data_IF_708223713765
#
_entry.id   IF_708223713765
#
_cell.length_a   1.000
_cell.length_b   1.000
_cell.length_c   1.000
_cell.angle_alpha   90.00
_cell.angle_beta   90.00
_cell.angle_gamma   90.00
#
_symmetry.space_group_name_H-M   'P 1'
#
loop_
_entity.id
_entity.type
_entity.pdbx_description
1 polymer ?
#
# COMPACT_ATOMS: atom_id res chain seq x y z
N UNK A 1 -16.67 -23.21 56.14
CA UNK A 1 -17.45 -22.53 56.17
C UNK A 1 -18.25 -21.88 55.04
N UNK A 2 -19.70 -22.23 55.26
CA UNK A 2 -20.91 -21.84 54.46
C UNK A 2 -21.65 -20.69 55.17
N UNK A 3 -22.12 -19.58 54.35
CA UNK A 3 -23.39 -19.03 54.15
C UNK A 3 -23.25 -17.65 53.24
N UNK A 4 -23.37 -17.54 52.26
CA UNK A 4 -24.78 -17.32 51.61
C UNK A 4 -25.25 -15.85 52.21
N UNK A 5 -25.64 -15.13 51.36
CA UNK A 5 -26.01 -13.71 51.30
C UNK A 5 -27.05 -13.24 50.00
N UNK A 6 -27.83 -13.32 50.27
CA UNK A 6 -29.08 -13.19 49.27
C UNK A 6 -29.46 -11.77 49.02
N UNK A 7 -30.37 -10.89 48.28
CA UNK A 7 -29.39 -9.97 47.57
C UNK A 7 -30.48 -8.29 48.07
N UNK A 8 -30.20 -7.50 47.02
CA UNK A 8 -30.83 -6.46 47.44
C UNK A 8 -31.40 -5.61 45.97
N UNK A 9 -32.80 -5.57 46.17
CA UNK A 9 -33.74 -5.13 44.39
C UNK A 9 -33.31 -3.85 44.76
N UNK A 10 -33.86 -2.97 43.96
CA UNK A 10 -33.93 -1.52 43.51
C UNK A 10 -33.90 -0.80 42.60
N UNK A 11 -34.70 0.01 41.69
CA UNK A 11 -35.92 0.53 41.51
C UNK A 11 -35.66 0.96 39.94
N UNK A 12 -36.34 0.66 38.82
CA UNK A 12 -36.63 0.90 37.83
C UNK A 12 -37.70 2.14 37.65
N UNK A 13 -37.59 3.04 37.16
CA UNK A 13 -38.62 4.31 37.15
C UNK A 13 -38.85 4.56 35.71
N UNK A 14 -39.60 4.67 34.99
CA UNK A 14 -40.19 5.04 34.03
C UNK A 14 -40.80 6.37 34.15
N UNK A 15 -40.97 7.12 33.21
CA UNK A 15 -41.61 8.44 33.13
C UNK A 15 -41.71 8.46 31.24
N UNK A 16 -43.13 8.17 30.59
CA UNK A 16 -43.50 9.20 29.41
C UNK A 16 -44.03 10.46 29.67
N UNK A 17 -43.76 10.89 28.70
CA UNK A 17 -44.14 11.41 27.63
C UNK A 17 -44.13 12.53 27.12
N UNK A 18 -44.15 13.23 25.84
CA UNK A 18 -44.92 14.38 25.14
C UNK A 18 -44.67 14.28 23.75
N UNK A 19 -46.20 14.69 22.89
CA UNK A 19 -45.50 14.88 21.37
C UNK A 19 -45.75 15.93 20.89
N UNK A 20 -45.69 16.45 20.24
CA UNK A 20 -46.13 17.87 19.01
C UNK A 20 -45.06 18.14 17.89
N UNK A 21 -45.59 18.05 16.53
CA UNK A 21 -45.71 18.81 15.41
C UNK A 21 -44.80 18.66 14.13
N UNK A 22 -45.25 18.14 13.24
CA UNK A 22 -45.72 18.32 12.10
C UNK A 22 -44.49 19.23 11.60
N UNK A 23 -44.21 18.96 10.17
CA UNK A 23 -44.72 19.21 8.73
C UNK A 23 -44.32 18.30 6.90
N UNK A 24 -45.53 17.71 6.60
CA UNK A 24 -44.91 17.13 5.41
C UNK A 24 -45.41 18.38 4.03
N UNK A 25 -44.26 18.35 3.28
CA UNK A 25 -44.48 18.82 1.75
C UNK A 25 -44.22 18.11 0.86
N UNK A 26 -45.28 17.57 -0.21
CA UNK A 26 -45.42 17.30 -1.34
C UNK A 26 -46.16 18.15 -2.09
N UNK A 27 -45.16 18.41 -3.46
CA UNK A 27 -46.12 18.97 -4.46
C UNK A 27 -45.68 18.37 -5.89
N UNK A 28 -46.79 17.57 -6.38
CA UNK A 28 -47.02 17.26 -7.62
C UNK A 28 -47.20 18.17 -8.58
N UNK A 29 -46.48 18.19 -9.49
CA UNK A 29 -47.55 18.92 -11.23
C UNK A 29 -47.01 17.95 -12.22
N UNK A 30 -47.98 17.70 -12.82
CA UNK A 30 -48.00 17.21 -14.42
C UNK A 30 -48.24 17.94 -15.15
N UNK A 31 -47.46 18.02 -16.18
CA UNK A 31 -47.13 17.05 -17.58
C UNK A 31 -47.56 18.11 -18.62
N UNK A 32 -47.56 17.15 -19.94
CA UNK A 32 -48.27 16.81 -21.44
C UNK A 32 -46.76 17.05 -22.29
N UNK A 33 -46.52 16.63 -23.96
CA UNK A 33 -46.34 16.33 -24.43
C UNK A 33 -46.95 17.06 -25.83
N UNK A 34 -46.14 17.65 -27.07
CA UNK A 34 -45.73 16.65 -27.78
C UNK A 34 -44.72 17.04 -28.69
N UNK A 35 -44.43 16.23 -29.84
CA UNK A 35 -43.25 16.07 -30.75
C UNK A 35 -43.63 17.11 -32.24
N UNK A 36 -42.36 17.56 -32.73
CA UNK A 36 -41.64 17.63 -33.87
C UNK A 36 -42.54 18.07 -34.89
N UNK A 37 -41.93 18.99 -35.81
CA UNK A 37 -42.01 19.03 -37.17
C UNK A 37 -40.76 20.20 -37.91
N UNK A 38 -39.48 19.89 -38.16
CA UNK A 38 -38.37 20.45 -39.10
C UNK A 38 -38.32 22.27 -39.40
N UNK A 39 -37.39 22.25 -40.19
CA UNK A 39 -36.00 22.06 -40.61
C UNK A 39 -34.22 23.30 -40.54
N UNK A 40 -33.88 22.72 -40.66
CA UNK A 40 -32.75 23.43 -41.22
C UNK A 40 -31.81 24.60 -40.68
N UNK A 41 -30.51 25.24 -40.31
CA UNK A 41 -29.23 25.89 -40.49
C UNK A 41 -28.15 25.78 -39.97
N UNK A 42 -27.26 25.14 -40.93
CA UNK A 42 -25.92 25.10 -40.54
C UNK A 42 -25.32 25.66 -38.82
N UNK A 43 -24.26 24.61 -38.86
CA UNK A 43 -23.21 24.70 -38.91
C UNK A 43 -22.07 25.99 -37.65
N UNK A 44 -21.67 24.90 -36.05
CA UNK A 44 -20.28 25.56 -35.95
C UNK A 44 -20.30 24.82 -34.77
N UNK A 45 -19.10 24.26 -34.53
CA UNK A 45 -18.46 23.41 -33.16
C UNK A 45 -18.52 22.36 -32.18
N UNK A 46 -17.95 21.51 -33.15
CA UNK A 46 -17.66 20.25 -32.13
C UNK A 46 -16.46 20.08 -32.51
N UNK A 47 -15.57 20.12 -31.72
CA UNK A 47 -14.14 19.83 -31.27
C UNK A 47 -13.75 19.63 -30.16
N UNK A 48 -13.37 18.62 -29.80
CA UNK A 48 -13.27 18.18 -27.82
C UNK A 48 -14.16 16.76 -28.12
N UNK A 49 -13.19 15.89 -27.65
CA UNK A 49 -11.82 15.43 -27.15
C UNK A 49 -11.71 13.75 -27.12
N UNK A 50 -10.64 13.43 -28.04
CA UNK A 50 -10.25 11.72 -28.04
C UNK A 50 -9.06 11.70 -27.70
N UNK A 51 -8.30 12.86 -27.08
CA UNK A 51 -6.68 12.97 -27.19
C UNK A 51 -6.28 12.60 -25.84
N UNK A 52 -6.60 12.49 -24.97
CA UNK A 52 -6.33 12.64 -23.73
C UNK A 52 -5.80 11.30 -22.98
N UNK A 53 -7.00 10.67 -23.45
CA UNK A 53 -6.74 8.73 -22.54
C UNK A 53 -5.82 7.81 -22.89
N UNK A 54 -5.69 8.28 -24.09
CA UNK A 54 -4.61 7.52 -24.57
C UNK A 54 -2.72 7.54 -24.79
N UNK A 55 -2.70 9.22 -24.36
CA UNK A 55 -1.44 9.70 -23.88
C UNK A 55 -1.15 9.38 -22.78
N UNK A 56 -1.85 9.61 -21.82
CA UNK A 56 -2.21 9.42 -20.44
C UNK A 56 -1.59 7.72 -20.13
N UNK A 57 -2.62 6.78 -20.87
CA UNK A 57 -2.22 5.42 -20.99
C UNK A 57 -0.52 4.87 -21.32
N UNK A 58 -0.35 5.57 -22.77
CA UNK A 58 1.35 5.71 -22.83
C UNK A 58 1.98 5.97 -21.81
N UNK A 59 2.19 7.39 -21.42
CA UNK A 59 2.97 7.58 -20.29
C UNK A 59 3.16 7.01 -19.28
N UNK A 60 2.11 6.25 -18.75
CA UNK A 60 1.66 5.59 -17.57
C UNK A 60 2.64 3.69 -17.81
N UNK A 61 2.51 3.30 -19.11
CA UNK A 61 3.01 2.12 -19.58
C UNK A 61 4.29 1.85 -19.75
N UNK A 62 5.05 3.23 -19.89
CA UNK A 62 6.44 3.83 -20.13
C UNK A 62 7.05 3.60 -18.58
N UNK A 63 6.11 4.87 -17.84
CA UNK A 63 6.87 4.26 -16.84
C UNK A 63 7.11 3.36 -15.94
N UNK A 64 5.75 2.64 -16.10
CA UNK A 64 5.53 0.89 -15.21
C UNK A 64 7.06 0.40 -15.74
N UNK A 65 7.36 0.51 -17.28
CA UNK A 65 8.87 -0.53 -17.78
C UNK A 65 9.89 0.23 -16.96
N UNK A 66 9.96 1.41 -16.90
CA UNK A 66 10.84 1.98 -16.61
C UNK A 66 11.68 1.35 -14.68
N UNK A 67 9.75 1.55 -14.06
CA UNK A 67 9.98 1.24 -12.98
C UNK A 67 10.44 -0.34 -12.97
N UNK A 68 9.89 -1.25 -13.44
CA UNK A 68 10.43 -2.47 -13.34
C UNK A 68 11.95 -3.15 -13.08
N UNK A 69 12.29 -2.00 -14.27
CA UNK A 69 13.78 -2.39 -15.18
C UNK A 69 14.35 -1.76 -13.75
N UNK A 70 14.17 -0.52 -13.00
CA UNK A 70 14.95 0.01 -12.16
C UNK A 70 14.40 -1.33 -10.74
N UNK A 71 13.02 -1.87 -10.36
CA UNK A 71 13.39 -2.82 -9.32
C UNK A 71 13.98 -4.18 -9.73
N UNK A 72 14.50 -4.53 -10.93
CA UNK A 72 14.96 -5.73 -11.40
C UNK A 72 16.37 -5.41 -10.78
N UNK A 73 17.10 -3.99 -11.41
CA UNK A 73 18.22 -4.38 -10.62
C UNK A 73 18.71 -3.44 -9.15
N UNK A 74 17.64 -2.96 -8.50
CA UNK A 74 17.62 -2.64 -6.68
C UNK A 74 17.79 -4.10 -6.17
N UNK A 75 16.84 -4.88 -7.08
CA UNK A 75 17.23 -6.22 -6.36
C UNK A 75 18.03 -7.59 -6.60
N UNK A 76 18.44 -7.15 -7.55
CA UNK A 76 20.44 -8.12 -8.25
C UNK A 76 21.32 -6.69 -7.07
N UNK A 77 20.92 -6.38 -6.47
CA UNK A 77 21.95 -4.91 -5.39
C UNK A 77 21.76 -5.64 -3.73
N UNK A 78 20.40 -5.31 -3.72
CA UNK A 78 19.91 -6.15 -2.32
C UNK A 78 20.70 -7.34 -2.29
N UNK A 79 20.48 -8.48 -3.36
CA UNK A 79 21.37 -9.73 -3.20
C UNK A 79 22.87 -9.92 -3.28
N UNK A 80 23.41 -8.85 -3.89
CA UNK A 80 24.66 -8.94 -3.89
C UNK A 80 25.29 -8.17 -2.38
N UNK A 81 24.11 -7.17 -1.73
CA UNK A 81 24.75 -6.60 -0.34
C UNK A 81 25.62 -5.44 -0.93
N UNK A 82 25.12 -5.04 -1.92
CA UNK A 82 25.79 -4.11 -2.59
C UNK A 82 25.63 -2.33 -2.30
N UNK A 83 25.73 -1.81 -0.61
CA UNK A 83 24.66 -0.54 -0.81
C UNK A 83 25.51 0.44 -1.51
N UNK A 84 26.38 0.48 -1.55
CA UNK A 84 27.23 1.86 -2.41
C UNK A 84 26.43 1.95 -3.53
N UNK A 85 25.96 0.89 -4.47
CA UNK A 85 25.61 0.77 -5.80
C UNK A 85 23.75 1.14 -5.98
N UNK A 86 23.34 0.78 -4.66
CA UNK A 86 22.17 0.73 -4.57
C UNK A 86 21.81 2.37 -3.82
N UNK A 87 22.61 2.79 -3.45
CA UNK A 87 22.43 4.47 -2.77
C UNK A 87 22.12 4.78 -4.33
N UNK A 88 22.49 4.85 -5.26
CA UNK A 88 22.18 5.11 -6.67
C UNK A 88 20.58 5.08 -7.24
N UNK A 89 19.88 4.18 -6.49
CA UNK A 89 18.35 4.48 -6.79
C UNK A 89 17.51 5.26 -5.41
N UNK A 90 18.13 5.53 -4.41
CA UNK A 90 17.42 5.61 -3.03
C UNK A 90 17.01 7.77 -3.23
N UNK A 91 15.74 7.52 -2.79
CA UNK A 91 15.19 8.77 -3.33
C UNK A 91 15.93 10.04 -2.65
N UNK A 92 16.36 10.83 -3.14
CA UNK A 92 17.51 11.81 -2.14
C UNK A 92 16.61 12.62 -0.93
N UNK A 93 15.98 13.17 -1.48
CA UNK A 93 15.06 13.87 -0.32
C UNK A 93 14.41 12.94 1.05
N UNK A 94 13.59 11.84 0.09
CA UNK A 94 12.79 11.11 0.99
C UNK A 94 13.55 9.77 1.90
N UNK A 95 14.66 9.29 1.04
CA UNK A 95 15.17 8.27 1.28
C UNK A 95 14.43 6.88 0.72
N UNK A 96 14.96 5.84 1.98
CA UNK A 96 13.99 4.32 1.24
C UNK A 96 13.29 4.51 3.23
N UNK A 97 12.28 3.83 2.80
CA UNK A 97 11.84 3.16 4.15
C UNK A 97 11.53 1.97 4.19
N UNK A 98 11.64 0.99 5.20
CA UNK A 98 11.59 -0.20 5.60
C UNK A 98 10.19 -0.59 6.15
N UNK A 99 9.85 -1.45 5.97
CA UNK A 99 8.37 -2.48 6.95
C UNK A 99 8.11 -3.56 6.68
N UNK A 100 8.57 -4.63 7.53
CA UNK A 100 8.52 -5.64 7.90
C UNK A 100 6.94 -6.10 7.48
N UNK A 101 6.25 -5.78 7.12
CA UNK A 101 5.04 -6.03 6.98
C UNK A 101 4.41 -4.91 5.92
N UNK A 102 3.39 -5.85 5.00
CA UNK A 102 2.43 -4.81 3.91
C UNK A 102 1.41 -3.45 4.42
N UNK A 103 1.48 -3.67 5.88
CA UNK A 103 1.04 -2.45 6.62
C UNK A 103 2.09 -1.50 6.96
N UNK A 104 2.80 -0.68 6.72
CA UNK A 104 3.52 0.66 6.71
C UNK A 104 3.25 1.39 8.17
N UNK A 105 3.95 1.02 8.81
CA UNK A 105 3.97 1.53 10.56
C UNK A 105 4.41 3.32 9.76
N UNK A 106 3.93 3.97 10.93
CA UNK A 106 3.72 5.28 11.13
C UNK A 106 5.74 5.60 11.53
N UNK A 107 5.93 5.28 11.87
CA UNK A 107 7.73 5.25 12.88
C UNK A 107 7.96 4.52 12.36
N UNK A 108 8.17 3.69 10.48
CA UNK A 108 9.07 2.98 10.23
C UNK A 108 10.13 3.44 10.00
N UNK A 109 11.58 2.59 9.88
CA UNK A 109 13.08 3.09 9.62
C UNK A 109 13.10 3.28 8.54
N UNK A 110 13.43 5.10 8.03
CA UNK A 110 13.84 5.17 7.06
C UNK A 110 15.39 5.60 7.04
N UNK A 111 15.67 5.09 5.74
CA UNK A 111 17.27 5.81 5.76
C UNK A 111 17.40 6.99 4.58
N UNK A 112 18.26 7.67 4.92
CA UNK A 112 18.60 8.76 3.52
C UNK A 112 19.77 7.98 2.88
N UNK A 113 20.34 7.90 1.69
CA UNK A 113 21.36 7.63 0.38
C UNK A 113 22.44 7.48 0.86
N UNK A 114 22.40 8.46 2.10
CA UNK A 114 24.34 8.41 2.67
C UNK A 114 24.43 6.66 3.49
N UNK A 115 23.30 6.64 4.22
CA UNK A 115 23.26 5.79 5.15
C UNK A 115 22.85 4.62 4.40
N UNK A 116 22.61 4.64 3.32
CA UNK A 116 22.26 2.87 2.34
C UNK A 116 23.54 2.47 1.98
N UNK A 117 24.56 3.47 1.37
CA UNK A 117 26.05 3.12 1.08
C UNK A 117 26.93 1.83 2.32
N UNK A 118 26.20 2.64 3.68
CA UNK A 118 27.07 1.50 4.67
C UNK A 118 26.24 0.25 5.36
N UNK A 119 24.39 0.24 4.30
CA UNK A 119 23.76 -0.52 5.07
C UNK A 119 23.67 -1.95 5.45
N UNK A 120 24.64 -2.73 4.93
CA UNK A 120 25.07 -3.86 5.12
C UNK A 120 25.88 -4.20 6.22
N UNK A 121 27.04 -3.10 6.26
CA UNK A 121 28.08 -3.24 7.00
C UNK A 121 27.80 -2.52 8.65
N UNK A 122 26.27 -1.83 8.72
CA UNK A 122 25.77 -1.60 9.88
C UNK A 122 25.40 -2.11 11.06
N UNK A 123 26.42 -1.83 11.91
CA UNK A 123 26.11 -3.01 12.97
C UNK A 123 25.35 -2.51 14.58
N UNK A 124 24.60 -1.34 14.46
CA UNK A 124 23.41 -0.84 15.15
C UNK A 124 22.33 -1.38 14.88
N UNK A 125 21.65 -1.89 16.17
CA UNK A 125 20.46 -2.48 15.92
C UNK A 125 19.13 -1.29 16.01
N UNK A 126 18.46 -1.74 15.28
CA UNK A 126 16.91 -0.58 14.79
C UNK A 126 15.67 -1.75 15.68
N UNK A 127 14.77 -0.73 16.13
CA UNK A 127 13.68 -1.26 15.87
C UNK A 127 12.83 -1.29 14.73
N UNK A 128 12.35 -1.97 13.79
CA UNK A 128 11.36 -2.01 12.61
C UNK A 128 9.99 -2.14 12.54
N UNK A 129 9.73 -2.78 13.83
CA UNK A 129 8.26 -2.56 13.80
C UNK A 129 7.83 -3.47 15.41
N UNK A 130 6.69 -4.65 14.83
CA UNK A 130 6.10 -5.83 16.26
C UNK A 130 6.26 -6.79 15.42
N UNK A 131 6.45 -7.78 15.97
CA UNK A 131 6.22 -9.26 15.01
C UNK A 131 4.82 -9.40 15.18
N UNK A 132 4.23 -9.96 14.45
CA UNK A 132 2.78 -10.41 14.02
C UNK A 132 2.54 -11.93 15.50
N UNK A 133 1.32 -11.35 15.84
CA UNK A 133 0.55 -12.29 16.64
C UNK A 133 1.39 -12.15 18.18
N UNK A 134 2.84 -12.35 18.22
CA UNK A 134 3.62 -11.78 19.59
C UNK A 134 3.47 -10.36 19.98
N UNK A 135 3.50 -9.55 19.46
CA UNK A 135 3.28 -8.60 19.55
C UNK A 135 5.13 -7.55 20.16
N UNK A 136 6.29 -8.48 20.19
CA UNK A 136 7.14 -8.49 20.49
C UNK A 136 7.92 -7.06 19.65
N UNK A 137 8.83 -6.18 19.87
CA UNK A 137 9.64 -5.33 19.06
C UNK A 137 10.63 -6.31 18.19
N UNK A 138 10.60 -5.96 16.71
CA UNK A 138 11.60 -6.66 15.63
C UNK A 138 12.66 -5.60 15.95
N UNK A 139 13.84 -6.21 16.84
CA UNK A 139 14.57 -5.55 16.68
C UNK A 139 16.26 -6.43 16.18
N UNK A 140 16.41 -5.20 15.29
CA UNK A 140 17.62 -6.16 14.33
C UNK A 140 18.41 -5.62 14.48
N UNK A 141 19.61 -5.59 13.87
CA UNK A 141 21.14 -4.71 12.42
C UNK A 141 20.17 -4.71 11.19
N UNK A 142 20.38 -3.99 10.43
CA UNK A 142 20.34 -3.76 9.05
C UNK A 142 20.59 -5.23 8.27
N UNK A 143 21.80 -6.02 8.30
CA UNK A 143 21.64 -7.38 8.05
C UNK A 143 21.07 -8.43 8.23
N UNK A 144 20.72 -8.66 9.78
CA UNK A 144 19.71 -9.31 10.04
C UNK A 144 18.27 -9.07 9.65
N UNK A 145 18.48 -7.72 9.63
CA UNK A 145 16.67 -7.14 8.98
C UNK A 145 16.90 -7.88 7.39
N UNK A 146 17.84 -7.07 6.60
CA UNK A 146 17.56 -8.26 5.24
C UNK A 146 17.63 -9.43 5.24
N UNK A 147 17.92 -10.40 5.27
CA UNK A 147 18.27 -12.03 5.86
C UNK A 147 17.00 -12.33 5.97
N UNK A 148 15.96 -11.65 6.94
CA UNK A 148 15.10 -11.92 7.32
C UNK A 148 13.61 -11.43 6.67
N UNK A 149 13.68 -10.14 6.38
CA UNK A 149 12.40 -9.95 5.59
C UNK A 149 12.82 -9.22 4.13
N UNK A 150 13.71 -9.15 3.67
CA UNK A 150 13.97 -8.57 2.31
C UNK A 150 14.73 -10.08 1.67
N UNK A 151 15.47 -10.53 1.80
CA UNK A 151 16.45 -11.95 1.17
C UNK A 151 15.93 -13.18 1.65
N UNK A 152 14.11 -13.22 1.96
CA UNK A 152 14.27 -14.84 2.71
C UNK A 152 13.89 -15.48 1.51
N UNK A 153 14.10 -14.85 0.47
CA UNK A 153 13.10 -16.07 -0.84
C UNK A 153 14.22 -15.04 -1.95
N UNK A 154 14.14 -16.69 -3.27
CA UNK A 154 14.72 -16.27 -4.44
C UNK A 154 13.54 -15.68 -5.20
N UNK A 155 13.64 -14.37 -4.78
CA UNK A 155 12.57 -13.38 -5.24
C UNK A 155 13.02 -13.09 -6.70
N UNK A 156 14.45 -13.03 -7.28
CA UNK A 156 14.57 -13.08 -9.17
C UNK A 156 13.93 -14.13 -9.50
N UNK A 157 13.93 -15.00 -8.65
CA UNK A 157 12.87 -16.36 -9.38
C UNK A 157 11.85 -16.54 -8.96
N UNK A 158 10.63 -15.25 -8.59
CA UNK A 158 9.37 -15.37 -8.35
C UNK A 158 8.82 -15.68 -9.22
N UNK A 159 7.37 -16.29 -8.63
CA UNK A 159 6.33 -17.29 -9.30
C UNK A 159 5.52 -15.86 -10.11
N UNK A 160 5.31 -14.75 -9.62
CA UNK A 160 4.36 -13.58 -9.89
C UNK A 160 5.02 -12.12 -9.97
N UNK A 161 5.38 -11.53 -10.72
CA UNK A 161 5.87 -10.37 -11.00
C UNK A 161 4.76 -9.29 -11.20
N UNK A 162 4.37 -8.41 -10.26
CA UNK A 162 3.73 -7.51 -11.09
C UNK A 162 3.79 -5.65 -10.63
N UNK A 163 2.98 -5.06 -11.38
CA UNK A 163 3.16 -3.45 -11.41
C UNK A 163 1.63 -2.88 -10.79
N UNK A 164 2.07 -1.89 -9.39
CA UNK A 164 0.66 -1.28 -9.07
C UNK A 164 -0.54 -2.59 -9.06
N UNK A 165 -0.32 -3.71 -8.78
CA UNK A 165 -1.62 -4.35 -8.25
C UNK A 165 -1.58 -4.19 -6.44
N UNK A 166 -3.09 -4.08 -6.46
CA UNK A 166 -3.54 -3.40 -5.17
C UNK A 166 -4.54 -4.01 -4.05
N UNK A 167 -4.41 -5.35 -4.85
CA UNK A 167 -4.95 -6.48 -3.76
C UNK A 167 -4.32 -6.66 -2.81
N UNK A 168 -4.84 -7.67 -1.78
CA UNK A 168 -3.75 -8.12 -0.14
C UNK A 168 -4.20 -9.61 -0.84
N UNK A 169 -2.65 -10.40 -0.35
CA UNK A 169 -2.65 -11.88 -0.43
C UNK A 169 -3.26 -11.68 0.51
N UNK A 170 -2.93 -11.42 1.61
CA UNK A 170 -3.18 -12.13 3.03
C UNK A 170 -4.28 -11.15 3.96
N UNK A 171 -4.26 -11.33 5.72
CA UNK A 171 -5.10 -10.42 6.56
C UNK A 171 -5.01 -9.00 6.97
N UNK A 172 -3.62 -9.03 6.64
CA UNK A 172 -2.76 -8.00 6.76
C UNK A 172 -3.51 -6.74 6.10
N UNK A 173 -3.81 -5.41 6.27
CA UNK A 173 -4.53 -4.26 5.44
C UNK A 173 -3.35 -3.66 4.95
N UNK A 174 -3.38 -3.61 3.28
CA UNK A 174 -2.06 -3.21 2.55
C UNK A 174 -2.05 -1.68 2.32
N UNK A 175 -1.77 -0.87 2.62
CA UNK A 175 -1.30 0.64 2.99
C UNK A 175 -0.32 1.79 2.15
N UNK A 176 0.01 0.59 1.33
CA UNK A 176 1.30 1.31 0.74
C UNK A 176 0.71 2.45 -0.60
N UNK A 177 -0.43 2.41 -0.99
CA UNK A 177 -0.77 3.40 -1.62
C UNK A 177 -1.47 4.50 -1.23
N UNK A 178 -1.43 4.49 0.19
CA UNK A 178 -2.10 5.71 1.00
C UNK A 178 -0.94 6.53 1.67
N UNK A 179 0.30 5.81 1.94
CA UNK A 179 1.56 5.90 2.23
C UNK A 179 2.15 7.06 0.82
N UNK A 180 2.02 6.73 -0.28
CA UNK A 180 3.10 6.67 -1.07
C UNK A 180 2.24 7.15 -2.33
N UNK A 181 1.26 8.03 -2.62
CA UNK A 181 0.31 7.93 -2.85
C UNK A 181 0.09 8.34 -4.91
N UNK A 182 1.63 8.34 -5.20
CA UNK A 182 2.23 9.16 -6.49
C UNK A 182 3.30 8.11 -6.88
N UNK A 183 2.83 6.88 -6.57
CA UNK A 183 4.18 5.62 -6.67
C UNK A 183 3.77 4.62 -7.85
N UNK A 184 5.18 3.95 -8.11
CA UNK A 184 4.75 2.62 -8.47
C UNK A 184 4.82 1.44 -7.88
N UNK A 185 4.33 0.20 -7.71
CA UNK A 185 4.80 -0.60 -6.87
C UNK A 185 4.97 -2.20 -7.87
N UNK A 186 6.10 -2.42 -7.64
CA UNK A 186 6.82 -3.57 -8.29
C UNK A 186 6.56 -4.53 -7.43
N UNK A 187 5.70 -5.72 -7.16
CA UNK A 187 5.48 -6.80 -6.28
C UNK A 187 6.36 -7.74 -6.70
N UNK A 188 7.39 -8.66 -5.99
CA UNK A 188 7.95 -10.07 -6.29
C UNK A 188 7.65 -10.91 -5.49
N UNK A 189 6.62 -11.75 -5.94
CA UNK A 189 5.54 -12.60 -4.63
C UNK A 189 6.24 -14.39 -5.42
N UNK A 190 6.50 -15.02 -4.15
CA UNK A 190 6.69 -16.14 -4.04
C UNK A 190 5.62 -17.19 -3.46
N UNK A 191 5.24 -17.93 -4.48
CA UNK A 191 4.06 -18.92 -3.86
C UNK A 191 4.59 -19.87 -3.04
N UNK A 192 3.50 -19.74 -1.76
CA UNK A 192 3.65 -20.66 -0.81
C UNK A 192 4.06 -22.27 -1.07
N UNK A 193 3.75 -23.30 -0.34
CA UNK A 193 4.22 -24.89 -0.43
C UNK A 193 2.69 -26.11 -0.13
N UNK A 194 2.37 -26.56 -0.68
CA UNK A 194 1.78 -27.58 -0.50
C UNK A 194 1.89 -28.12 0.91
N UNK A 195 3.06 -28.35 1.34
CA UNK A 195 3.58 -28.96 2.42
C UNK A 195 3.59 -28.45 3.98
N UNK A 196 3.20 -26.76 3.70
CA UNK A 196 3.26 -25.65 4.45
C UNK A 196 1.49 -24.92 4.32
N UNK A 197 0.85 -25.66 3.44
CA UNK A 197 -0.69 -25.61 3.53
C UNK A 197 -0.65 -24.45 2.46
N UNK A 198 0.26 -24.00 1.87
CA UNK A 198 0.53 -22.69 1.12
C UNK A 198 0.58 -21.30 1.76
N UNK A 199 0.76 -21.23 3.62
CA UNK A 199 0.91 -20.32 4.50
C UNK A 199 2.42 -19.90 4.76
N UNK A 200 3.08 -20.25 3.89
CA UNK A 200 4.48 -19.88 3.57
C UNK A 200 4.71 -18.91 2.32
N UNK A 201 3.66 -18.39 1.83
CA UNK A 201 4.29 -17.91 0.24
C UNK A 201 4.97 -16.13 1.31
N UNK A 202 5.33 -15.48 0.25
CA UNK A 202 6.20 -14.09 0.80
C UNK A 202 6.09 -13.56 -0.55
N UNK A 203 5.84 -11.97 -0.14
CA UNK A 203 5.99 -11.22 -1.41
C UNK A 203 6.68 -9.96 -1.13
N UNK A 204 8.02 -9.57 -1.75
CA UNK A 204 8.55 -7.97 -1.49
C UNK A 204 7.96 -6.59 -2.67
N UNK A 205 7.58 -5.89 -2.15
CA UNK A 205 7.48 -4.67 -2.43
C UNK A 205 8.17 -3.92 -2.64
N UNK A 206 8.80 -3.21 -3.64
CA UNK A 206 9.88 -2.36 -3.90
C UNK A 206 8.81 -0.80 -4.54
N UNK A 207 9.15 0.32 -3.90
CA UNK A 207 7.49 0.86 -3.76
C UNK A 207 9.22 2.49 -4.76
N UNK A 208 8.45 2.94 -5.54
CA UNK A 208 9.33 3.76 -6.58
C UNK A 208 8.14 5.41 -6.68
N UNK A 209 9.06 6.29 -6.38
CA UNK A 209 8.29 7.88 -7.23
C UNK A 209 9.22 8.82 -7.64
N UNK A 210 8.83 9.64 -7.86
CA UNK A 210 9.40 10.15 -9.03
C UNK A 210 10.37 11.36 -7.70
N UNK A 211 11.14 11.77 -7.93
CA UNK A 211 12.32 13.12 -7.79
C UNK A 211 12.06 14.18 -8.57
N UNK A 212 12.63 15.06 -8.07
CA UNK A 212 12.48 16.78 -8.85
C UNK A 212 13.08 16.94 -10.38
N UNK A 213 13.92 15.73 -10.48
CA UNK A 213 14.41 15.61 -11.58
C UNK A 213 13.28 14.44 -12.97
N UNK A 214 12.12 13.92 -12.26
CA UNK A 214 11.75 13.00 -13.42
C UNK A 214 11.85 11.66 -13.01
N UNK A 215 13.01 11.23 -12.27
CA UNK A 215 13.84 9.73 -12.18
C UNK A 215 13.33 9.50 -11.31
N UNK A 216 12.69 8.04 -11.46
CA UNK A 216 11.88 6.89 -10.71
C UNK A 216 12.79 6.85 -9.35
N UNK A 217 12.44 6.85 -8.17
CA UNK A 217 13.82 6.68 -6.90
C UNK A 217 13.08 5.63 -5.97
N UNK A 218 13.61 4.62 -5.46
CA UNK A 218 13.38 4.15 -4.53
C UNK A 218 12.81 4.46 -3.31
N UNK A 219 11.71 4.40 -2.36
CA UNK A 219 11.23 5.11 -1.70
C UNK A 219 10.88 4.07 -0.65
N UNK A 220 10.45 2.90 -0.85
CA UNK A 220 10.26 2.12 0.38
C UNK A 220 10.60 0.66 0.39
N UNK A 221 11.23 -0.45 0.61
CA UNK A 221 10.84 -1.84 0.52
C UNK A 221 10.18 -2.64 1.72
N UNK A 222 9.10 -3.06 0.99
CA UNK A 222 8.17 -3.90 2.02
C UNK A 222 7.74 -4.86 1.91
N UNK A 223 8.05 -5.70 2.99
CA UNK A 223 7.74 -6.84 3.08
C UNK A 223 6.72 -7.04 3.14
N UNK A 224 6.20 -8.55 2.67
CA UNK A 224 4.89 -9.44 2.91
C UNK A 224 4.83 -11.03 3.15
N UNK A 225 3.93 -11.35 3.71
CA UNK A 225 3.91 -12.88 4.19
C UNK A 225 2.57 -12.99 4.81
N UNK A 226 2.47 -14.34 4.81
CA UNK A 226 1.46 -15.00 5.33
C UNK A 226 1.87 -14.53 7.09
N UNK A 227 0.66 -14.19 8.09
CA UNK A 227 0.87 -13.93 8.84
C UNK A 227 -0.61 -14.60 9.84
N UNK A 228 -0.52 -14.17 11.31
CA UNK A 228 -1.83 -15.24 12.07
C UNK A 228 -2.64 -14.34 12.58
#
# INVERSE_FOLDING_TARGET
>A
MKKLILPFILLTMFMSTACGNQAANEKELEGDKPQEADEEIANEGASESKTDDNKNNQTNDESKEIVQKNAEEVLKLLKAKDGEELSAYVHPEKGVLFSPYVYIESDAVTFDKEKIKGFFEDTKTYTWGAQDGSGEPIELTPSEYEKKYIYNGDFEQADEITVDRVESRGNTIRNISKVFPNSHTVEYYIKGTEENDNMDWKALNLVFEQDAQGEWKLVAIVHDQWTI
#
